data_IF_642295655219
#
_entry.id   IF_642295655219
#
_cell.length_a   1.000
_cell.length_b   1.000
_cell.length_c   1.000
_cell.angle_alpha   90.00
_cell.angle_beta   90.00
_cell.angle_gamma   90.00
#
_symmetry.space_group_name_H-M   'P 1'
#
loop_
_entity.id
_entity.type
_entity.pdbx_description
1 polymer ?
#
# COMPACT_ATOMS: atom_id res chain seq x y z
N UNK A 1 1.42 16.51 15.77
CA UNK A 1 1.40 17.55 16.06
C UNK A 1 0.41 18.91 15.77
N UNK A 2 -0.44 18.61 14.51
CA UNK A 2 -1.55 19.05 14.82
C UNK A 2 -2.40 19.89 15.74
N UNK A 3 -3.08 18.34 16.17
CA UNK A 3 -4.08 18.16 17.16
C UNK A 3 -3.58 19.37 18.70
N UNK A 4 -1.88 19.46 19.38
CA UNK A 4 -1.36 20.30 19.66
C UNK A 4 -1.37 21.85 19.69
N UNK A 5 -1.88 22.02 18.24
CA UNK A 5 -2.21 23.59 17.96
C UNK A 5 -2.91 23.77 18.58
N UNK A 6 -4.40 22.82 18.39
CA UNK A 6 -5.84 23.45 19.10
C UNK A 6 -5.63 22.53 20.80
N UNK A 7 -6.51 23.28 21.69
CA UNK A 7 -6.83 22.82 22.89
C UNK A 7 -8.01 22.13 22.90
N UNK A 8 -7.61 20.48 23.01
CA UNK A 8 -8.25 19.55 23.19
C UNK A 8 -8.54 19.10 24.43
N UNK A 9 -9.79 19.63 25.34
CA UNK A 9 -10.00 18.70 26.70
C UNK A 9 -10.16 17.24 26.96
N UNK A 10 -10.80 16.97 25.54
CA UNK A 10 -11.20 15.55 25.81
C UNK A 10 -11.13 14.79 24.60
N UNK A 11 -10.81 13.39 24.35
CA UNK A 11 -10.28 12.47 23.25
C UNK A 11 -11.27 11.07 23.27
N UNK A 12 -11.94 10.56 22.31
CA UNK A 12 -13.01 9.72 21.99
C UNK A 12 -12.05 8.99 20.82
N UNK A 13 -11.47 7.59 21.29
CA UNK A 13 -10.62 7.47 19.82
C UNK A 13 -11.97 5.77 20.02
N UNK A 14 -11.91 5.88 18.72
CA UNK A 14 -12.65 4.01 18.34
C UNK A 14 -11.41 3.21 17.69
N UNK A 15 -11.70 2.14 17.83
CA UNK A 15 -10.99 0.86 17.44
C UNK A 15 -12.18 -0.19 16.46
N UNK A 16 -12.07 -0.24 15.12
CA UNK A 16 -12.81 -0.88 14.65
C UNK A 16 -12.00 -2.17 14.13
N UNK A 17 -13.09 -3.24 14.25
CA UNK A 17 -12.87 -4.54 13.65
C UNK A 17 -13.10 -4.83 12.13
N UNK A 18 -12.91 -5.91 11.51
CA UNK A 18 -12.99 -6.08 10.18
C UNK A 18 -14.60 -6.09 9.71
N UNK A 19 -15.47 -6.10 10.50
CA UNK A 19 -16.83 -5.75 10.29
C UNK A 19 -17.57 -4.06 10.56
N UNK A 20 -16.51 -4.08 10.54
CA UNK A 20 -16.62 -2.22 11.17
C UNK A 20 -17.27 -2.14 12.10
N UNK A 21 -17.43 -2.75 13.13
CA UNK A 21 -17.99 -2.93 14.41
C UNK A 21 -17.21 -2.81 15.77
N UNK A 22 -17.46 -1.30 16.69
CA UNK A 22 -16.82 -0.82 17.51
C UNK A 22 -16.03 -2.39 18.37
N UNK A 23 -14.32 -2.44 18.18
CA UNK A 23 -14.03 -3.53 18.78
C UNK A 23 -13.21 -2.60 20.16
N UNK A 24 -12.99 -1.64 20.56
CA UNK A 24 -13.07 -0.87 21.58
C UNK A 24 -12.75 0.42 21.76
N UNK A 25 -13.12 1.33 22.71
CA UNK A 25 -13.38 2.30 22.85
C UNK A 25 -12.44 3.72 24.04
N UNK A 26 -11.30 4.00 24.41
CA UNK A 26 -10.39 4.52 24.32
C UNK A 26 -10.40 6.10 25.07
N UNK A 27 -10.61 6.85 25.93
CA UNK A 27 -11.46 8.10 26.33
C UNK A 27 -10.53 8.79 27.45
N UNK A 28 -10.24 9.91 27.15
CA UNK A 28 -9.51 10.95 27.89
C UNK A 28 -8.87 11.99 27.62
N UNK A 29 -7.46 11.92 28.03
CA UNK A 29 -6.54 13.10 27.35
C UNK A 29 -6.03 12.25 25.61
N UNK A 30 -5.75 13.44 24.89
CA UNK A 30 -5.90 12.97 24.04
C UNK A 30 -4.31 11.78 23.36
N UNK A 31 -3.14 12.21 24.03
CA UNK A 31 -2.15 11.16 23.78
C UNK A 31 -2.81 9.61 24.23
N UNK A 32 -3.04 9.91 25.66
CA UNK A 32 -2.91 8.67 26.33
C UNK A 32 -4.12 7.88 25.62
N UNK A 33 -5.27 8.44 25.31
CA UNK A 33 -6.11 7.70 24.80
C UNK A 33 -6.20 6.97 23.44
N UNK A 34 -5.05 8.02 22.29
CA UNK A 34 -4.45 7.57 21.37
C UNK A 34 -3.51 6.55 21.61
N UNK A 35 -2.63 6.68 22.33
CA UNK A 35 -1.90 5.27 22.65
C UNK A 35 -2.14 4.59 23.13
N UNK A 36 -3.24 4.29 24.02
CA UNK A 36 -4.19 3.17 24.58
C UNK A 36 -4.96 2.61 23.01
N UNK A 37 -5.53 3.13 22.43
CA UNK A 37 -6.31 2.44 21.35
C UNK A 37 -5.05 1.92 20.01
N UNK A 38 -3.92 2.57 20.21
CA UNK A 38 -2.50 2.08 19.36
C UNK A 38 -2.28 0.53 19.97
N UNK A 39 -2.24 0.64 21.51
CA UNK A 39 -1.83 -0.55 21.88
C UNK A 39 -2.83 -1.95 21.79
N UNK A 40 -3.89 -1.12 22.19
CA UNK A 40 -5.12 -2.12 21.66
C UNK A 40 -4.74 -2.91 20.15
N UNK A 41 -4.91 -2.54 19.36
CA UNK A 41 -4.93 -2.84 17.73
C UNK A 41 -3.87 -3.48 17.32
N UNK A 42 -2.77 -3.13 18.14
CA UNK A 42 -1.53 -4.01 18.01
C UNK A 42 -1.30 -5.29 17.96
N UNK A 43 -2.50 -5.63 18.83
CA UNK A 43 -2.14 -7.00 19.04
C UNK A 43 -3.08 -7.55 18.53
N UNK A 44 -3.74 -7.17 17.01
CA UNK A 44 -4.59 -8.05 16.47
C UNK A 44 -4.06 -7.48 14.60
N UNK A 45 -3.58 -6.52 14.46
CA UNK A 45 -3.43 -5.87 13.23
C UNK A 45 -1.61 -6.08 12.92
N UNK A 46 -1.22 -6.13 14.01
CA UNK A 46 0.47 -6.62 13.95
C UNK A 46 0.83 -8.17 13.58
N UNK A 47 0.69 -8.58 11.99
CA UNK A 47 1.12 -9.89 11.89
C UNK A 47 2.85 -10.25 11.79
N UNK A 48 3.64 -11.15 12.31
CA UNK A 48 4.82 -10.88 11.91
C UNK A 48 4.80 -12.28 11.43
N UNK A 49 5.57 -12.27 10.19
CA UNK A 49 6.03 -13.55 9.10
C UNK A 49 6.55 -14.12 9.68
N UNK A 50 6.85 -15.65 9.58
CA UNK A 50 7.89 -16.65 10.26
C UNK A 50 9.05 -16.42 9.25
N UNK A 51 8.70 -16.34 8.00
CA UNK A 51 10.24 -16.31 7.26
C UNK A 51 9.65 -15.20 5.64
N UNK A 52 10.19 -14.92 5.20
CA UNK A 52 10.57 -13.89 3.95
C UNK A 52 9.51 -14.72 2.88
N UNK A 53 8.97 -14.24 1.87
CA UNK A 53 8.41 -14.94 0.17
C UNK A 53 8.92 -14.18 -0.37
N UNK A 54 9.09 -15.22 -1.26
CA UNK A 54 9.55 -14.79 -2.72
C UNK A 54 8.24 -13.82 -3.70
N UNK A 55 7.33 -14.55 -3.45
CA UNK A 55 6.21 -13.71 -3.98
C UNK A 55 5.38 -13.61 -2.93
N UNK A 56 4.85 -11.99 -3.01
CA UNK A 56 3.25 -11.69 -2.24
C UNK A 56 2.32 -11.07 -2.67
N UNK A 57 1.37 -12.08 -3.18
CA UNK A 57 0.34 -11.74 -3.77
C UNK A 57 -0.41 -10.75 -2.90
N UNK A 58 -1.30 -9.74 -3.59
CA UNK A 58 -1.33 -8.56 -2.21
C UNK A 58 -2.74 -7.96 -3.11
N UNK A 59 -3.66 -7.48 -2.44
CA UNK A 59 -5.15 -7.48 -2.68
C UNK A 59 -5.65 -6.20 -1.99
N UNK A 60 -6.88 -5.63 -1.93
CA UNK A 60 -7.50 -5.06 -0.93
C UNK A 60 -9.04 -5.20 -1.50
N UNK A 61 -9.88 -5.38 -0.11
CA UNK A 61 -11.22 -5.57 -0.64
C UNK A 61 -12.29 -3.92 -0.35
N UNK A 62 -13.51 -4.12 -0.59
CA UNK A 62 -14.01 -2.40 -0.27
C UNK A 62 -13.43 -2.00 1.14
N UNK A 63 -13.77 -0.79 1.61
CA UNK A 63 -14.28 0.37 0.38
C UNK A 63 -12.54 0.79 -0.49
N UNK A 64 -11.52 0.13 0.30
CA UNK A 64 -10.13 0.74 -0.60
C UNK A 64 -10.01 0.35 -2.33
N UNK A 65 -10.62 -0.89 -2.50
CA UNK A 65 -10.42 -1.54 -3.90
C UNK A 65 -11.20 -0.16 -4.70
N UNK A 66 -12.04 0.61 -4.25
CA UNK A 66 -12.30 1.95 -5.33
C UNK A 66 -11.99 2.59 -6.56
N UNK A 67 -10.62 2.65 -5.89
CA UNK A 67 -9.49 3.71 -7.37
C UNK A 67 -8.34 2.79 -6.65
N UNK A 68 -7.57 3.37 -7.54
CA UNK A 68 -5.54 3.25 -7.50
C UNK A 68 -5.15 4.02 -6.15
N UNK A 69 -5.60 4.90 -6.12
CA UNK A 69 -4.98 5.76 -5.31
C UNK A 69 -5.45 5.17 -3.32
N UNK A 70 -6.41 4.92 -3.62
CA UNK A 70 -6.85 4.21 -2.18
C UNK A 70 -6.02 2.95 -2.13
N UNK A 71 -6.18 1.82 -3.47
CA UNK A 71 -5.94 0.90 -3.69
C UNK A 71 -4.17 0.03 -3.10
N UNK A 72 -3.88 1.30 -3.70
CA UNK A 72 -2.28 1.37 -3.93
C UNK A 72 -1.75 1.04 -2.00
N UNK A 73 -2.19 1.85 -1.23
CA UNK A 73 -1.80 1.54 0.22
C UNK A 73 -1.54 0.11 0.38
N UNK A 74 -2.32 -1.05 -0.05
CA UNK A 74 -1.94 -2.11 0.33
C UNK A 74 -0.35 -2.65 0.00
N UNK A 75 -0.13 -2.01 -1.00
CA UNK A 75 1.85 -2.77 -1.21
C UNK A 75 2.42 -1.96 -0.87
N UNK A 76 1.94 -0.90 0.41
CA UNK A 76 3.03 0.23 1.80
C UNK A 76 2.93 -1.05 2.71
N UNK A 77 1.67 -1.99 3.00
CA UNK A 77 1.82 -2.48 4.41
C UNK A 77 2.87 -3.75 4.46
N UNK A 78 3.32 -4.00 3.17
CA UNK A 78 4.59 -5.05 3.42
C UNK A 78 6.24 -4.02 2.72
N UNK A 79 6.08 -3.06 2.71
CA UNK A 79 7.55 -2.44 2.30
C UNK A 79 8.42 -2.90 3.12
N UNK A 80 8.49 -3.24 4.65
CA UNK A 80 9.41 -3.74 5.21
C UNK A 80 9.79 -5.59 5.22
N UNK A 81 9.04 -6.20 4.30
CA UNK A 81 9.17 -7.55 4.40
C UNK A 81 10.11 -7.67 2.48
N UNK A 82 10.07 -6.72 1.66
CA UNK A 82 10.39 -7.05 0.55
C UNK A 82 11.72 -5.69 0.06
N UNK A 83 12.07 -7.02 -1.11
CA UNK A 83 13.42 -6.14 -1.38
C UNK A 83 13.97 -6.73 -2.83
N UNK A 84 15.17 -6.55 -3.24
CA UNK A 84 15.40 -6.61 -5.30
C UNK A 84 14.87 -8.52 -5.50
N UNK A 85 14.83 -8.94 -4.47
CA UNK A 85 14.62 -10.68 -4.60
C UNK A 85 13.04 -10.90 -4.56
N UNK A 86 12.81 -9.62 -4.10
CA UNK A 86 10.65 -9.93 -4.21
C UNK A 86 9.97 -9.80 -5.04
N UNK A 87 8.84 -10.18 -5.23
CA UNK A 87 7.94 -10.08 -6.38
C UNK A 87 7.13 -9.89 -5.73
N UNK A 88 5.97 -8.48 -6.04
CA UNK A 88 4.73 -7.97 -5.13
C UNK A 88 3.96 -8.05 -6.81
N UNK A 89 2.98 -8.94 -6.54
CA UNK A 89 1.90 -9.29 -7.51
C UNK A 89 0.74 -8.34 -6.74
N UNK A 90 -0.22 -7.47 -7.19
CA UNK A 90 -0.98 -6.37 -6.72
C UNK A 90 -2.05 -6.56 -7.77
N UNK A 91 -3.40 -6.55 -7.28
CA UNK A 91 -4.59 -6.81 -7.65
C UNK A 91 -5.51 -5.65 -6.56
N UNK A 92 -6.36 -4.79 -7.93
CA UNK A 92 -7.28 -4.47 -6.91
C UNK A 92 -8.53 -4.48 -8.20
N UNK A 93 -9.65 -3.84 -8.08
CA UNK A 93 -10.81 -3.76 -9.30
C UNK A 93 -10.57 -2.07 -9.76
N UNK A 94 -10.53 -1.31 -8.83
CA UNK A 94 -10.53 0.30 -9.02
C UNK A 94 -11.35 0.77 -9.96
N UNK A 95 -12.77 0.60 -10.09
CA UNK A 95 -13.71 0.81 -11.14
C UNK A 95 -13.67 2.59 -11.39
N UNK A 96 -13.22 3.57 -10.40
CA UNK A 96 -13.05 4.72 -10.83
C UNK A 96 -11.47 4.61 -11.37
N UNK A 97 -10.64 3.89 -11.82
CA UNK A 97 -9.82 3.92 -12.37
C UNK A 97 -8.42 4.96 -11.15
N UNK A 98 -7.41 5.51 -11.53
CA UNK A 98 -6.36 6.01 -11.01
C UNK A 98 -7.25 6.90 -9.90
N UNK A 99 -7.85 7.69 -10.02
CA UNK A 99 -8.56 8.85 -9.38
C UNK A 99 -8.25 10.31 -9.04
N UNK A 100 -6.73 10.09 -8.69
CA UNK A 100 -5.91 11.49 -8.46
C UNK A 100 -4.46 11.61 -10.03
N UNK A 101 -4.94 12.48 -10.11
CA UNK A 101 -4.00 13.09 -12.13
C UNK A 101 -2.51 13.06 -11.18
N UNK A 102 -2.69 13.77 -9.91
CA UNK A 102 -1.81 14.24 -8.75
C UNK A 102 -0.38 13.42 -8.63
N UNK A 103 -1.15 12.20 -8.65
CA UNK A 103 -0.42 10.72 -8.43
C UNK A 103 0.41 10.61 -9.49
N UNK A 104 0.40 10.42 -10.75
CA UNK A 104 0.73 10.03 -12.21
C UNK A 104 1.97 11.36 -12.21
N UNK A 105 1.33 12.85 -12.25
CA UNK A 105 2.44 13.33 -12.49
C UNK A 105 3.81 13.62 -12.37
N UNK A 106 4.34 13.33 -11.59
CA UNK A 106 6.02 12.74 -11.28
C UNK A 106 6.21 11.79 -12.43
N UNK A 107 5.78 10.77 -12.53
CA UNK A 107 5.72 9.65 -13.26
C UNK A 107 5.60 10.19 -15.00
N UNK A 108 4.89 11.02 -15.49
CA UNK A 108 4.78 11.52 -16.37
C UNK A 108 5.94 12.42 -16.87
N UNK A 109 6.63 12.66 -16.13
CA UNK A 109 7.89 13.81 -16.80
C UNK A 109 8.99 12.75 -16.08
N UNK A 110 8.88 12.17 -15.74
CA UNK A 110 10.21 11.34 -15.50
C UNK A 110 10.65 9.93 -16.38
N UNK A 111 11.59 9.07 -16.39
CA UNK A 111 12.22 7.57 -17.17
C UNK A 111 12.87 6.80 -15.60
N UNK A 112 12.86 6.99 -14.97
CA UNK A 112 13.12 6.03 -13.52
C UNK A 112 12.72 7.08 -12.19
N UNK A 113 12.68 6.11 -10.95
CA UNK A 113 11.86 6.12 -9.94
C UNK A 113 12.50 7.18 -9.41
N UNK A 114 13.62 7.25 -9.18
CA UNK A 114 15.08 8.67 -8.68
C UNK A 114 14.17 9.95 -9.32
N UNK A 115 13.82 9.68 -10.84
CA UNK A 115 13.71 10.94 -11.33
C UNK A 115 12.38 11.45 -11.52
N UNK A 116 11.56 10.38 -10.90
CA UNK A 116 10.05 11.02 -10.58
C UNK A 116 10.17 11.36 -9.17
N UNK A 117 11.01 10.60 -7.63
CA UNK A 117 10.88 11.63 -6.87
C UNK A 117 11.57 12.86 -6.89
N UNK A 118 12.62 13.25 -7.63
CA UNK A 118 13.45 14.61 -7.71
C UNK A 118 12.61 15.53 -8.21
N UNK A 119 11.89 15.31 -9.57
CA UNK A 119 10.39 15.85 -10.08
C UNK A 119 9.75 16.12 -8.89
N UNK A 120 9.33 15.35 -8.53
CA UNK A 120 8.21 15.28 -7.01
C UNK A 120 8.36 16.12 -6.03
N UNK A 121 9.58 16.52 -5.55
CA UNK A 121 10.18 17.44 -4.41
C UNK A 121 10.27 18.82 -5.25
N UNK A 122 10.47 19.02 -6.60
CA UNK A 122 10.85 20.50 -7.42
C UNK A 122 9.43 20.83 -7.39
N UNK A 123 8.55 20.28 -7.65
CA UNK A 123 6.99 20.68 -7.54
C UNK A 123 6.25 20.00 -6.76
N UNK A 124 6.38 20.05 -5.59
CA UNK A 124 5.86 19.45 -4.54
C UNK A 124 4.47 20.45 -4.12
N UNK A 125 3.22 19.54 -4.28
CA UNK A 125 1.96 19.62 -3.90
C UNK A 125 1.55 18.99 -2.71
N UNK A 126 0.38 19.03 -2.01
CA UNK A 126 0.42 18.39 -0.72
C UNK A 126 -0.27 17.39 -1.26
N UNK A 127 -0.84 17.20 -2.15
CA UNK A 127 -1.89 16.26 -3.07
C UNK A 127 -1.12 14.85 -3.57
N UNK A 128 0.21 15.43 -3.69
CA UNK A 128 1.53 14.51 -4.17
C UNK A 128 2.22 13.25 -3.05
N UNK A 129 1.20 13.71 -1.46
CA UNK A 129 2.05 12.78 -0.37
C UNK A 129 1.39 11.07 -0.81
N UNK A 130 0.54 10.73 -0.91
CA UNK A 130 0.55 9.25 -1.66
C UNK A 130 1.52 8.44 -2.69
N UNK A 131 1.54 9.77 -3.81
CA UNK A 131 3.01 9.71 -4.64
C UNK A 131 4.11 9.44 -3.98
N UNK A 132 4.72 10.20 -3.06
CA UNK A 132 5.92 9.87 -2.09
C UNK A 132 5.62 8.75 -1.58
N UNK A 133 4.50 8.22 -1.17
CA UNK A 133 4.58 6.45 -0.41
C UNK A 133 4.68 5.26 -1.54
N UNK A 134 4.37 5.79 -3.02
CA UNK A 134 4.52 4.82 -3.42
C UNK A 134 5.78 4.72 -3.93
N UNK A 135 6.32 5.86 -4.05
CA UNK A 135 7.94 6.00 -4.68
C UNK A 135 8.94 5.29 -3.92
N UNK A 136 8.47 5.68 -2.62
CA UNK A 136 9.22 4.98 -1.19
C UNK A 136 9.25 3.58 -1.33
N UNK A 137 8.30 3.36 -1.72
CA UNK A 137 7.69 1.55 -1.94
C UNK A 137 8.80 1.00 -3.31
N UNK A 138 8.68 1.75 -4.39
CA UNK A 138 9.35 1.22 -5.35
C UNK A 138 10.86 1.30 -5.04
N UNK A 139 11.49 2.25 -4.08
CA UNK A 139 12.40 2.00 -4.13
C UNK A 139 13.01 0.60 -3.14
N UNK A 140 12.63 0.04 -2.78
CA UNK A 140 13.21 -1.68 -2.02
C UNK A 140 13.50 -1.97 -3.40
N UNK A 141 13.14 -1.64 -4.74
CA UNK A 141 13.69 -2.71 -5.67
C UNK A 141 12.75 -3.78 -6.13
N UNK A 142 12.21 -4.08 -5.05
CA UNK A 142 11.19 -5.62 -5.37
C UNK A 142 10.39 -5.37 -6.87
N UNK A 143 10.48 -6.60 -7.29
CA UNK A 143 9.36 -6.28 -8.79
C UNK A 143 7.94 -6.28 -8.53
N UNK A 144 7.52 -5.00 -8.82
CA UNK A 144 5.74 -5.18 -9.10
C UNK A 144 5.62 -5.21 -10.23
N UNK A 145 4.11 -6.49 -10.30
CA UNK A 145 3.43 -6.71 -11.07
C UNK A 145 2.30 -6.61 -10.64
N UNK A 146 1.14 -5.32 -11.59
CA UNK A 146 0.28 -4.84 -11.25
C UNK A 146 -1.10 -5.58 -12.37
N UNK A 147 -2.10 -5.92 -12.01
CA UNK A 147 -3.31 -5.45 -12.52
C UNK A 147 -4.67 -5.28 -11.86
N UNK A 148 -5.34 -4.20 -12.69
CA UNK A 148 -6.53 -3.83 -12.39
C UNK A 148 -7.57 -3.75 -13.59
N UNK A 149 -8.78 -4.14 -13.57
CA UNK A 149 -9.63 -3.80 -14.55
C UNK A 149 -10.47 -2.18 -14.60
N UNK A 150 -9.51 -1.21 -13.94
CA UNK A 150 -10.30 -0.40 -13.99
C UNK A 150 -9.23 0.39 -14.18
N UNK A 151 -7.85 0.25 -14.25
CA UNK A 151 -6.16 0.80 -14.86
C UNK A 151 -5.81 0.20 -15.60
N UNK A 152 -5.26 1.09 -16.65
CA UNK A 152 -4.59 0.59 -17.92
C UNK A 152 -3.62 -0.12 -17.36
N UNK A 153 -2.70 -0.72 -18.21
CA UNK A 153 -1.55 -1.59 -17.66
C UNK A 153 -0.49 -0.26 -18.46
N UNK A 154 -0.66 0.16 -18.95
CA UNK A 154 0.48 1.52 -19.61
C UNK A 154 0.74 2.55 -18.46
N UNK A 155 -1.02 2.75 -17.78
CA UNK A 155 -0.28 3.56 -16.15
C UNK A 155 0.54 2.69 -15.19
N UNK A 156 0.55 1.96 -15.33
CA UNK A 156 1.62 0.77 -14.34
C UNK A 156 2.77 0.86 -15.04
N UNK A 157 3.25 0.38 -16.30
CA UNK A 157 4.48 0.60 -16.73
C UNK A 157 4.80 2.16 -16.69
N UNK A 158 3.96 3.41 -16.55
CA UNK A 158 4.58 4.67 -16.23
C UNK A 158 5.19 4.89 -14.98
N UNK A 159 4.00 4.36 -13.89
CA UNK A 159 4.51 3.80 -12.53
C UNK A 159 6.74 3.01 -12.36
N UNK A 160 6.84 2.52 -13.18
CA UNK A 160 8.00 2.06 -13.13
C UNK A 160 7.62 0.26 -12.43
N UNK A 161 6.40 -0.35 -12.76
CA UNK A 161 5.32 -1.86 -12.34
C UNK A 161 5.23 -2.15 -13.59
N UNK A 162 5.58 -3.60 -13.66
CA UNK A 162 5.13 -4.82 -14.66
C UNK A 162 3.04 -5.08 -14.72
N UNK A 163 2.19 -4.07 -16.08
CA UNK A 163 1.80 -4.08 -15.82
C UNK A 163 1.08 -5.53 -16.63
N UNK A 164 -0.25 -6.11 -15.94
CA UNK A 164 -0.63 -7.08 -16.86
C UNK A 164 -1.73 -6.77 -16.95
N UNK A 165 -1.93 -7.68 -18.09
CA UNK A 165 -3.76 -8.04 -19.00
C UNK A 165 -4.61 -8.54 -18.39
N UNK A 166 -4.20 -9.81 -17.29
CA UNK A 166 -5.64 -10.06 -16.56
C UNK A 166 -4.85 -10.97 -15.63
N UNK A 167 -5.85 -11.63 -15.08
CA UNK A 167 -5.54 -12.01 -13.74
C UNK A 167 -4.51 -13.09 -14.14
N UNK A 168 -4.63 -13.95 -14.92
CA UNK A 168 -3.50 -15.14 -15.20
C UNK A 168 -2.33 -14.89 -15.89
N UNK A 169 -2.25 -13.51 -16.17
CA UNK A 169 -1.30 -12.89 -17.12
C UNK A 169 -0.42 -12.42 -15.63
N UNK A 170 -0.90 -11.83 -14.46
CA UNK A 170 -0.48 -11.26 -13.90
C UNK A 170 0.56 -12.35 -12.59
N UNK A 171 -0.29 -13.54 -12.50
CA UNK A 171 0.10 -14.70 -12.06
C UNK A 171 1.18 -15.26 -12.38
N UNK A 172 1.32 -15.24 -14.03
CA UNK A 172 2.09 -15.52 -14.88
C UNK A 172 3.30 -15.25 -15.01
N UNK A 173 3.61 -13.03 -14.63
CA UNK A 173 4.64 -12.52 -14.61
C UNK A 173 4.81 -12.55 -13.22
N UNK A 174 4.43 -12.81 -12.41
CA UNK A 174 5.10 -12.88 -10.76
C UNK A 174 5.92 -13.68 -11.06
N UNK A 175 5.59 -15.04 -11.04
CA UNK A 175 6.10 -16.63 -11.68
C UNK A 175 7.50 -16.10 -11.98
N UNK A 176 6.98 -15.92 -13.54
CA UNK A 176 8.60 -15.84 -14.41
C UNK A 176 9.31 -14.64 -13.54
N UNK A 177 9.22 -13.88 -12.54
CA UNK A 177 10.09 -12.82 -12.16
C UNK A 177 10.68 -12.88 -11.30
N UNK A 178 10.19 -14.24 -9.89
CA UNK A 178 10.46 -14.69 -9.07
C UNK A 178 11.83 -15.49 -9.81
N UNK A 179 11.93 -16.10 -10.99
CA UNK A 179 13.37 -16.98 -11.40
C UNK A 179 13.18 -18.00 -10.71
N UNK A 180 12.41 -19.02 -9.73
CA UNK A 180 12.27 -19.99 -8.93
C UNK A 180 11.47 -21.32 -9.88
N UNK A 181 12.02 -22.11 -9.39
CA UNK A 181 10.73 -23.15 -9.85
C UNK A 181 9.86 -23.60 -9.04
N UNK A 182 10.15 -23.60 -7.74
CA UNK A 182 8.72 -23.34 -6.49
C UNK A 182 9.14 -22.20 -5.63
N UNK A 183 8.74 -21.08 -6.21
CA UNK A 183 8.59 -20.38 -5.27
C UNK A 183 7.98 -20.04 -3.72
N UNK A 184 8.01 -19.58 -2.59
CA UNK A 184 7.35 -19.44 -1.62
C UNK A 184 6.28 -18.20 -1.77
N UNK A 185 4.97 -18.63 -1.95
CA UNK A 185 4.05 -17.49 -2.27
C UNK A 185 3.38 -17.28 -0.53
N UNK A 186 2.99 -16.04 -0.71
CA UNK A 186 1.79 -15.37 0.23
C UNK A 186 1.12 -14.57 -0.11
N UNK A 187 -0.30 -15.01 0.15
CA UNK A 187 -1.27 -14.62 -0.32
C UNK A 187 -2.07 -13.80 0.86
N UNK A 188 -2.39 -12.02 0.40
CA UNK A 188 -2.89 -11.22 1.53
C UNK A 188 -4.55 -10.98 1.03
N UNK A 189 -5.29 -11.11 1.11
CA UNK A 189 -6.72 -10.97 0.17
C UNK A 189 -7.24 -9.73 1.07
N UNK A 190 -6.70 -8.66 2.05
CA UNK A 190 -7.07 -8.04 2.41
C UNK A 190 -6.37 -6.62 3.28
N UNK A 191 -5.01 -6.97 2.87
CA UNK A 191 -4.08 -6.36 3.52
C UNK A 191 -3.70 -4.84 4.33
N UNK A 192 -4.74 -4.08 3.70
CA UNK A 192 -4.92 -2.47 3.99
C UNK A 192 -4.97 -2.63 5.75
N UNK A 193 -5.57 -3.59 6.13
CA UNK A 193 -6.34 -3.90 7.94
C UNK A 193 -4.73 -4.16 8.48
N UNK A 194 -3.69 -4.51 8.12
CA UNK A 194 -2.72 -5.32 8.56
C UNK A 194 -1.13 -4.49 8.35
N UNK A 195 -0.74 -4.72 9.70
CA UNK A 195 0.58 -3.87 9.70
C UNK A 195 1.74 -5.47 9.23
N UNK A 196 2.42 -5.25 8.58
CA UNK A 196 3.49 -6.46 8.11
C UNK A 196 4.79 -6.88 8.67
N UNK A 197 5.48 -7.79 9.14
CA UNK A 197 6.87 -7.41 9.28
C UNK A 197 7.66 -8.88 9.78
N UNK A 198 8.88 -8.94 9.78
CA UNK A 198 9.69 -10.48 9.10
C UNK A 198 10.22 -10.88 10.90
#
# INVERSE_FOLDING_TARGET
>A
EAARMYRIDFCVTFVMNDENKIAGVFAGELNESHQAACNFIKKYADIKLPEKADIYFVTTGAPFNVNFYQASRAMRMIDRCIDENTVVAFYAGCPEGIMADQMMMPFDHSHSVEEAEKWMWSHWDPRMDDTLFHIKTLKTNAKFVCYSPGVERAAFEKMHCHGADSYEDLLHQAYKLSGKAHPRVIFFPMLHNYAISL
#
